data_IF_739808088541
#
_entry.id   IF_739808088541
#
_cell.length_a   1.000
_cell.length_b   1.000
_cell.length_c   1.000
_cell.angle_alpha   90.00
_cell.angle_beta   90.00
_cell.angle_gamma   90.00
#
_symmetry.space_group_name_H-M   'P 1'
#
loop_
_entity.id
_entity.type
_entity.pdbx_description
1 polymer ?
#
# COMPACT_ATOMS: atom_id res chain seq x y z
N UNK A 1 -26.33 -7.15 15.31
CA UNK A 1 -25.01 -6.83 14.43
C UNK A 1 -24.52 -5.72 14.09
N UNK A 2 -23.81 -5.04 15.08
CA UNK A 2 -23.50 -3.45 14.78
C UNK A 2 -22.92 -3.48 13.09
N UNK A 3 -23.24 -3.29 11.95
CA UNK A 3 -23.34 -2.77 10.96
C UNK A 3 -21.78 -1.73 10.71
N UNK A 4 -20.57 -2.22 11.34
CA UNK A 4 -19.58 -1.29 11.44
C UNK A 4 -19.13 -1.14 9.98
N UNK A 5 -19.28 0.34 9.31
CA UNK A 5 -18.60 0.29 8.46
C UNK A 5 -17.05 0.66 8.26
N UNK A 6 -16.45 0.07 6.99
CA UNK A 6 -15.02 -0.28 7.57
C UNK A 6 -14.36 1.10 6.86
N UNK A 7 -13.45 1.65 7.58
CA UNK A 7 -12.80 2.99 7.20
C UNK A 7 -12.43 2.67 5.94
N UNK A 8 -12.63 4.04 4.99
CA UNK A 8 -11.55 4.18 3.73
C UNK A 8 -10.20 4.72 3.89
N UNK A 9 -9.44 3.90 3.34
CA UNK A 9 -7.95 4.80 3.34
C UNK A 9 -7.81 5.52 1.88
N UNK A 10 -7.30 6.59 2.13
CA UNK A 10 -6.88 7.40 0.84
C UNK A 10 -6.09 7.16 0.35
N UNK A 11 -5.13 6.27 0.58
CA UNK A 11 -4.19 5.98 -0.80
C UNK A 11 -3.74 4.06 -0.43
N UNK A 12 -4.73 3.37 0.62
CA UNK A 12 -5.01 1.75 0.06
C UNK A 12 -6.46 2.21 -0.40
N UNK A 13 -7.44 2.21 -1.11
CA UNK A 13 -8.81 2.07 -1.04
C UNK A 13 -9.30 0.94 -1.72
N UNK A 14 -8.36 -0.16 -2.35
CA UNK A 14 -8.89 -1.24 -2.16
C UNK A 14 -8.27 -2.51 -1.43
N UNK A 15 -8.57 -2.33 -0.56
CA UNK A 15 -8.34 -2.83 0.83
C UNK A 15 -8.36 -4.39 0.74
N UNK A 16 -9.69 -4.52 0.40
CA UNK A 16 -10.30 -5.60 0.32
C UNK A 16 -9.47 -6.80 -0.73
N UNK A 17 -8.92 -6.10 -1.94
CA UNK A 17 -8.63 -7.18 -3.01
C UNK A 17 -7.20 -7.32 -2.72
N UNK A 18 -6.87 -6.41 -2.42
CA UNK A 18 -5.03 -6.82 -2.16
C UNK A 18 -4.60 -7.74 -1.34
N UNK A 19 -4.80 -8.68 -0.38
CA UNK A 19 -4.95 -9.37 -0.12
C UNK A 19 -4.34 -9.53 1.38
N UNK A 20 -4.03 -7.96 2.20
CA UNK A 20 -3.29 -8.21 3.23
C UNK A 20 -4.49 -8.20 4.68
N UNK A 21 -5.76 -8.46 4.91
CA UNK A 21 -6.88 -8.41 5.34
C UNK A 21 -6.77 -10.12 6.06
N UNK A 22 -6.54 -10.16 7.34
CA UNK A 22 -6.92 -11.35 8.23
C UNK A 22 -8.33 -11.42 8.48
N UNK A 23 -9.30 -12.10 7.42
CA UNK A 23 -10.77 -12.33 8.09
C UNK A 23 -10.84 -12.83 9.16
N UNK A 24 -10.30 -13.44 10.05
CA UNK A 24 -10.01 -14.36 11.21
C UNK A 24 -11.37 -13.26 12.35
N UNK A 25 -12.15 -13.80 13.25
CA UNK A 25 -12.47 -12.92 14.60
C UNK A 25 -11.30 -13.06 15.53
N UNK A 26 -10.52 -12.15 15.56
CA UNK A 26 -9.47 -11.69 16.70
C UNK A 26 -9.87 -10.23 17.81
N UNK A 27 -9.21 -10.84 18.41
CA UNK A 27 -9.09 -9.34 19.93
C UNK A 27 -8.04 -8.66 18.87
N UNK A 28 -8.42 -6.75 18.76
CA UNK A 28 -7.11 -5.98 18.46
C UNK A 28 -6.06 -5.83 19.85
N UNK A 29 -4.81 -5.98 19.54
CA UNK A 29 -3.88 -5.59 20.31
C UNK A 29 -3.89 -4.17 20.86
N UNK A 30 -4.68 -3.50 19.71
CA UNK A 30 -4.39 -1.77 20.22
C UNK A 30 -5.64 -1.50 21.46
N UNK A 31 -6.51 -2.22 20.71
CA UNK A 31 -7.73 -1.10 21.50
C UNK A 31 -8.67 -2.08 22.55
N UNK A 32 -8.29 -3.45 22.20
CA UNK A 32 -9.15 -4.90 22.86
C UNK A 32 -10.61 -5.13 22.61
N UNK A 33 -10.82 -4.45 21.28
CA UNK A 33 -12.21 -4.88 20.49
C UNK A 33 -11.45 -5.98 19.97
N UNK A 34 -13.17 -6.84 19.39
CA UNK A 34 -13.08 -7.85 18.99
C UNK A 34 -13.73 -7.84 17.51
N UNK A 35 -12.92 -8.34 16.77
CA UNK A 35 -13.22 -7.99 15.17
C UNK A 35 -13.26 -8.68 14.28
N UNK A 36 -13.83 -8.78 12.99
CA UNK A 36 -13.41 -10.24 12.02
C UNK A 36 -12.89 -9.90 10.81
N UNK A 37 -12.05 -8.35 10.87
CA UNK A 37 -11.17 -8.01 9.77
C UNK A 37 -9.96 -6.88 10.59
N UNK A 38 -8.93 -7.74 10.18
CA UNK A 38 -7.57 -6.92 10.95
C UNK A 38 -6.29 -7.04 9.81
N UNK A 39 -5.62 -6.28 10.31
CA UNK A 39 -4.07 -6.74 9.80
C UNK A 39 -3.33 -6.91 10.68
N UNK A 40 -1.91 -7.73 10.34
CA UNK A 40 -0.75 -8.02 11.18
C UNK A 40 0.31 -7.02 10.93
N UNK A 41 0.82 -6.73 9.90
CA UNK A 41 1.96 -6.03 9.24
C UNK A 41 2.30 -4.37 10.21
N UNK A 42 2.91 -4.04 10.82
CA UNK A 42 3.36 -3.22 11.34
C UNK A 42 4.77 -3.38 11.54
N UNK A 43 5.76 -1.95 11.19
CA UNK A 43 7.37 -1.61 11.57
C UNK A 43 7.51 -1.49 12.95
N UNK A 44 7.68 -2.15 14.09
CA UNK A 44 7.97 -1.83 15.14
C UNK A 44 8.54 -2.83 15.92
N UNK A 45 8.38 -2.91 17.19
CA UNK A 45 9.54 -3.36 17.69
C UNK A 45 8.85 -4.64 18.44
N UNK A 46 7.66 -4.40 18.60
CA UNK A 46 6.58 -5.51 19.15
C UNK A 46 6.47 -6.84 18.04
N UNK A 47 5.74 -7.95 18.39
CA UNK A 47 5.15 -8.96 17.09
C UNK A 47 4.13 -8.45 17.64
N UNK A 48 3.46 -7.95 16.56
CA UNK A 48 1.84 -7.52 16.49
C UNK A 48 1.15 -8.84 15.31
N UNK A 49 -0.36 -9.61 15.72
CA UNK A 49 -0.81 -10.14 15.23
C UNK A 49 -1.78 -9.62 14.60
N UNK A 50 -2.84 -8.75 15.49
CA UNK A 50 -3.76 -8.39 14.97
C UNK A 50 -4.06 -6.74 15.57
N UNK A 51 -4.48 -5.64 14.66
CA UNK A 51 -4.52 -4.38 14.59
C UNK A 51 -5.98 -4.11 13.94
N UNK A 52 -7.14 -3.22 14.25
CA UNK A 52 -8.19 -3.47 14.18
C UNK A 52 -8.21 -2.05 13.24
N UNK A 53 -8.97 -2.23 11.54
CA UNK A 53 -8.72 -1.04 10.69
C UNK A 53 -8.96 0.27 10.83
N UNK A 54 -10.07 0.64 12.47
CA UNK A 54 -10.36 1.66 13.04
C UNK A 54 -8.91 2.18 13.92
N UNK A 55 -7.87 1.35 14.39
CA UNK A 55 -6.86 1.94 14.92
C UNK A 55 -5.86 2.34 14.15
N UNK A 56 -6.16 1.43 12.51
CA UNK A 56 -5.06 2.19 11.81
C UNK A 56 -5.51 3.59 11.38
N UNK A 57 -6.74 3.28 11.12
CA UNK A 57 -7.69 4.92 10.40
C UNK A 57 -7.39 5.75 11.63
N UNK A 58 -7.60 5.62 12.37
CA UNK A 58 -7.52 7.05 13.64
C UNK A 58 -6.11 7.25 14.13
N UNK A 59 -4.81 6.38 14.08
CA UNK A 59 -3.55 6.29 13.98
C UNK A 59 -3.25 6.46 15.69
N UNK A 60 -4.12 5.71 16.30
CA UNK A 60 -3.94 4.80 17.91
C UNK A 60 -3.04 3.83 17.87
N UNK A 61 -2.85 3.07 16.33
CA UNK A 61 -1.99 1.73 16.71
C UNK A 61 -0.18 2.30 16.30
N UNK A 62 -0.54 2.87 15.85
CA UNK A 62 0.86 4.02 15.39
C UNK A 62 1.52 4.61 16.79
N UNK A 63 0.55 5.32 17.14
CA UNK A 63 0.94 6.21 18.46
C UNK A 63 1.11 5.12 19.63
N UNK A 64 0.26 3.91 19.83
CA UNK A 64 0.28 2.63 21.09
C UNK A 64 1.80 2.08 20.56
N UNK A 65 2.15 1.88 19.52
CA UNK A 65 3.05 0.53 19.24
C UNK A 65 4.31 1.07 18.43
N UNK A 66 4.82 2.74 18.66
CA UNK A 66 5.71 3.50 18.19
C UNK A 66 6.14 2.81 16.63
N UNK A 67 5.58 2.80 15.87
CA UNK A 67 6.02 2.35 14.35
C UNK A 67 4.97 2.84 13.19
N UNK A 68 4.89 2.03 12.07
CA UNK A 68 4.47 2.62 10.71
C UNK A 68 4.34 1.82 9.87
N UNK A 69 3.12 1.74 9.55
CA UNK A 69 2.58 0.60 8.50
C UNK A 69 3.54 0.25 7.06
N UNK A 70 3.90 1.02 6.57
CA UNK A 70 4.69 1.56 5.26
C UNK A 70 6.61 1.57 5.29
N UNK A 71 7.02 0.94 4.24
CA UNK A 71 8.38 1.03 4.73
C UNK A 71 8.94 2.03 4.25
N UNK A 72 8.93 2.16 2.83
CA UNK A 72 9.44 3.60 2.55
C UNK A 72 8.85 4.29 1.51
N UNK A 73 8.61 5.48 0.94
CA UNK A 73 7.88 6.03 -0.28
C UNK A 73 9.18 7.16 -0.45
N UNK A 74 8.87 7.84 -2.18
CA UNK A 74 8.99 9.36 -2.35
C UNK A 74 8.33 10.47 -1.24
N UNK A 75 9.00 10.47 -0.41
CA UNK A 75 8.64 10.98 0.89
C UNK A 75 9.39 12.50 0.78
N UNK A 76 10.65 12.54 0.23
CA UNK A 76 10.92 14.06 0.30
C UNK A 76 10.25 14.79 -0.86
N UNK A 77 9.51 14.28 -1.79
CA UNK A 77 8.44 15.19 -2.26
C UNK A 77 7.48 15.40 -2.13
N UNK A 78 7.00 15.21 -0.80
CA UNK A 78 5.94 15.74 -0.33
C UNK A 78 6.88 16.31 0.84
N UNK A 79 5.81 18.01 1.13
CA UNK A 79 6.02 18.70 1.83
C UNK A 79 5.12 19.27 3.09
N UNK A 80 4.12 18.22 3.01
CA UNK A 80 2.99 18.21 4.15
C UNK A 80 3.30 17.03 4.98
N UNK A 81 3.61 17.53 6.59
CA UNK A 81 3.68 16.45 7.31
C UNK A 81 2.31 15.83 7.40
N UNK A 82 1.31 16.42 7.29
CA UNK A 82 -0.13 15.96 7.27
C UNK A 82 -0.12 14.27 6.75
N UNK A 83 0.45 14.94 5.49
CA UNK A 83 0.10 13.85 4.22
C UNK A 83 1.42 13.02 4.68
N UNK A 84 2.49 12.76 5.15
CA UNK A 84 3.40 11.83 5.59
C UNK A 84 2.64 10.85 6.87
N UNK A 85 1.98 11.74 7.57
CA UNK A 85 2.20 11.03 9.00
C UNK A 85 0.53 10.03 8.32
N UNK A 86 -0.59 10.74 7.63
CA UNK A 86 -1.55 9.96 6.83
C UNK A 86 -1.26 8.44 6.29
N UNK A 87 0.47 8.66 5.76
CA UNK A 87 0.63 7.43 4.73
C UNK A 87 0.92 6.65 5.86
N UNK A 88 2.83 7.13 6.69
CA UNK A 88 3.43 5.83 7.79
C UNK A 88 2.60 5.72 8.44
N UNK A 89 1.26 6.30 8.98
CA UNK A 89 0.50 5.77 10.51
C UNK A 89 -0.69 5.81 10.45
N UNK A 90 -1.37 5.85 9.15
CA UNK A 90 -3.06 5.22 9.24
C UNK A 90 -3.28 4.93 7.79
N UNK A 91 -2.04 4.11 6.96
CA UNK A 91 -2.78 3.52 5.86
C UNK A 91 -1.98 2.58 5.98
N UNK A 92 -2.96 1.36 5.89
CA UNK A 92 -2.18 0.03 5.47
C UNK A 92 -1.57 -0.73 4.25
N UNK A 93 0.23 -1.01 4.60
CA UNK A 93 0.80 -1.50 3.97
C UNK A 93 0.02 -2.39 2.73
N UNK A 94 1.17 -3.25 2.19
CA UNK A 94 0.98 -3.87 0.58
C UNK A 94 2.06 -5.40 0.49
N UNK A 95 1.70 -6.67 0.36
CA UNK A 95 2.49 -7.29 0.73
C UNK A 95 3.65 -7.38 -0.90
N UNK A 96 4.99 -7.28 -0.10
CA UNK A 96 6.20 -7.24 -1.30
C UNK A 96 7.29 -8.12 -0.74
N UNK A 97 7.80 -7.88 -1.45
CA UNK A 97 9.16 -8.87 -1.63
C UNK A 97 10.35 -8.29 -0.98
N UNK A 98 10.77 -7.05 -1.51
CA UNK A 98 11.67 -6.06 -0.78
C UNK A 98 11.22 -5.36 0.10
N UNK A 99 9.83 -5.48 0.25
CA UNK A 99 9.16 -3.97 1.17
C UNK A 99 8.46 -3.05 0.29
N UNK A 100 7.97 -2.19 1.17
CA UNK A 100 6.71 -1.11 0.55
C UNK A 100 7.32 -0.23 0.21
N UNK A 101 7.38 0.35 -1.19
CA UNK A 101 7.65 1.56 -1.63
C UNK A 101 6.57 2.67 -2.40
N UNK A 102 6.01 3.46 -1.85
CA UNK A 102 4.85 4.42 -1.78
C UNK A 102 5.55 5.74 -3.00
N UNK A 103 4.69 5.95 -4.20
CA UNK A 103 4.83 6.51 -5.47
C UNK A 103 3.61 7.79 -4.75
N UNK A 104 4.74 8.78 -5.37
CA UNK A 104 4.09 10.30 -5.34
C UNK A 104 3.78 11.15 -7.03
N UNK A 105 2.92 11.78 -7.02
CA UNK A 105 2.39 12.49 -8.19
C UNK A 105 2.16 13.51 -7.39
N UNK A 106 2.33 15.25 -8.38
CA UNK A 106 1.04 15.90 -7.84
C UNK A 106 1.51 16.49 -6.25
N UNK A 107 2.74 16.29 -5.54
CA UNK A 107 3.09 16.38 -4.22
C UNK A 107 2.20 15.71 -3.46
N UNK A 108 1.13 14.91 -3.98
CA UNK A 108 0.73 13.71 -2.94
C UNK A 108 1.09 12.55 -3.46
N UNK A 109 0.90 11.80 -2.07
CA UNK A 109 1.14 10.36 -2.41
C UNK A 109 -0.19 9.13 -2.99
N UNK A 110 0.52 8.28 -3.87
CA UNK A 110 -0.49 7.87 -5.10
C UNK A 110 -1.77 6.83 -4.16
N UNK A 111 -2.75 6.49 -4.67
CA UNK A 111 -3.39 5.53 -4.30
C UNK A 111 -2.99 4.38 -5.19
N UNK A 112 -2.51 3.37 -4.66
CA UNK A 112 -2.31 1.86 -4.47
C UNK A 112 -3.20 1.00 -4.89
N UNK A 113 -3.19 0.58 -6.33
CA UNK A 113 -4.55 -0.29 -6.87
C UNK A 113 -4.32 -1.40 -6.55
N UNK A 114 -3.41 -2.17 -6.67
CA UNK A 114 -2.61 -3.18 -6.45
C UNK A 114 -1.81 -3.99 -7.39
N UNK A 115 -1.30 -4.96 -7.21
CA UNK A 115 -0.14 -6.26 -8.09
C UNK A 115 -0.67 -6.03 -9.65
N UNK A 116 -0.20 -5.79 -10.59
CA UNK A 116 0.11 -6.22 -11.77
C UNK A 116 0.76 -6.55 -12.96
N UNK A 117 0.84 -7.18 -13.69
CA UNK A 117 1.88 -7.96 -14.41
C UNK A 117 1.76 -7.01 -16.28
N UNK A 118 2.48 -6.90 -17.21
CA UNK A 118 2.51 -6.95 -18.84
C UNK A 118 1.19 -6.59 -18.95
N UNK A 119 -0.05 -8.15 -19.09
CA UNK A 119 -1.12 -8.61 -19.21
C UNK A 119 -2.24 -7.19 -18.58
N UNK A 120 -2.59 -7.00 -17.72
CA UNK A 120 -3.19 -5.78 -16.57
C UNK A 120 -2.80 -4.68 -17.23
N UNK A 121 -1.80 -4.14 -17.71
CA UNK A 121 -1.38 -3.02 -18.05
C UNK A 121 -1.48 -2.75 -19.03
N UNK A 122 -1.84 -3.44 -20.07
CA UNK A 122 -2.52 -3.89 -21.50
C UNK A 122 -3.86 -3.87 -21.56
N UNK A 123 -3.92 -4.33 -20.76
CA UNK A 123 -5.69 -4.06 -20.78
C UNK A 123 -6.32 -2.85 -20.34
N UNK A 124 -5.18 -2.43 -19.33
CA UNK A 124 -5.53 -0.95 -18.96
C UNK A 124 -5.63 0.01 -20.41
N UNK A 125 -4.49 -0.29 -21.37
CA UNK A 125 -3.93 0.88 -22.08
C UNK A 125 -2.98 2.01 -21.96
N UNK A 126 -2.26 0.90 -20.37
CA UNK A 126 -0.97 1.99 -20.26
C UNK A 126 0.41 1.63 -19.95
N UNK A 127 0.44 0.72 -20.47
CA UNK A 127 1.71 -0.36 -20.02
C UNK A 127 2.66 0.51 -21.04
N UNK A 128 2.94 1.15 -22.08
CA UNK A 128 4.08 1.67 -23.10
C UNK A 128 4.23 2.60 -22.15
N UNK A 129 3.19 3.60 -21.60
CA UNK A 129 3.86 4.93 -20.84
C UNK A 129 4.32 4.69 -19.50
N UNK A 130 3.86 3.15 -18.56
CA UNK A 130 3.93 3.24 -16.95
C UNK A 130 5.06 2.20 -17.05
N UNK A 131 5.83 2.05 -18.22
CA UNK A 131 6.94 0.61 -18.10
C UNK A 131 7.81 1.29 -18.56
N UNK A 132 8.07 3.18 -19.70
CA UNK A 132 8.87 3.85 -20.27
C UNK A 132 9.15 4.70 -18.98
N UNK A 133 8.29 5.07 -18.25
CA UNK A 133 8.75 6.17 -17.05
C UNK A 133 9.19 4.89 -16.16
N UNK A 134 8.89 3.80 -15.74
CA UNK A 134 9.82 3.17 -14.58
C UNK A 134 11.10 2.99 -14.80
N UNK A 135 11.60 2.43 -16.38
CA UNK A 135 12.56 1.61 -17.06
C UNK A 135 13.83 2.92 -16.37
N UNK A 136 13.47 4.36 -17.07
CA UNK A 136 14.26 5.68 -16.88
C UNK A 136 14.62 6.20 -15.63
N UNK A 137 13.97 5.24 -14.08
CA UNK A 137 14.72 4.98 -13.10
C UNK A 137 15.88 4.32 -12.06
N UNK A 138 16.24 3.84 -13.78
CA UNK A 138 17.66 3.28 -14.09
C UNK A 138 17.73 1.90 -12.53
N UNK A 139 16.25 1.65 -12.24
CA UNK A 139 16.03 -0.17 -11.14
C UNK A 139 16.50 -1.51 -12.05
N UNK A 140 14.86 -2.03 -12.50
CA UNK A 140 15.29 -2.42 -13.76
C UNK A 140 14.94 -2.45 -14.83
N UNK A 141 15.76 -2.83 -16.15
CA UNK A 141 15.48 -2.61 -17.17
C UNK A 141 14.49 -3.93 -17.81
N UNK A 142 14.23 -3.75 -18.98
CA UNK A 142 13.42 -4.81 -20.02
C UNK A 142 12.43 -5.37 -19.18
N UNK A 143 11.76 -4.90 -18.48
CA UNK A 143 10.77 -5.73 -17.69
C UNK A 143 9.47 -6.29 -18.22
N UNK A 144 9.03 -5.55 -19.08
CA UNK A 144 7.67 -6.02 -20.05
C UNK A 144 7.53 -7.18 -20.18
N UNK A 145 8.81 -8.38 -20.46
CA UNK A 145 8.50 -9.74 -20.46
C UNK A 145 8.42 -10.32 -19.73
N UNK A 146 8.15 -9.98 -18.09
CA UNK A 146 9.02 -10.57 -16.91
C UNK A 146 7.99 -9.96 -16.41
N UNK A 147 7.10 -9.10 -16.16
CA UNK A 147 6.25 -8.51 -15.29
C UNK A 147 4.87 -9.43 -15.62
N UNK A 148 4.72 -10.59 -14.06
CA UNK A 148 3.79 -11.24 -13.97
C UNK A 148 3.40 -11.05 -12.65
N UNK A 149 1.55 -10.43 -12.46
CA UNK A 149 1.15 -10.57 -11.02
C UNK A 149 1.29 -11.54 -10.35
N UNK A 150 1.37 -11.56 -9.14
CA UNK A 150 1.90 -12.25 -8.38
C UNK A 150 3.08 -13.39 -8.62
N UNK A 151 3.76 -12.85 -9.62
CA UNK A 151 4.50 -13.55 -9.86
C UNK A 151 6.37 -13.18 -9.45
N UNK A 152 7.46 -13.85 -9.63
CA UNK A 152 8.37 -13.96 -9.22
C UNK A 152 9.30 -12.01 -9.90
N UNK A 153 8.81 -11.24 -10.64
CA UNK A 153 8.94 -9.94 -11.00
C UNK A 153 7.24 -9.16 -11.23
N UNK A 154 6.69 -8.44 -10.52
CA UNK A 154 5.14 -8.40 -10.67
C UNK A 154 5.84 -6.18 -10.61
N UNK A 155 4.78 -5.96 -10.60
CA UNK A 155 4.28 -4.45 -10.78
C UNK A 155 3.62 -4.05 -9.69
N UNK A 156 3.65 -3.05 -9.26
CA UNK A 156 2.42 -2.29 -8.06
C UNK A 156 2.24 -0.78 -8.73
N UNK A 157 0.66 -1.12 -9.19
CA UNK A 157 0.25 -0.05 -9.79
C UNK A 157 -0.36 1.09 -8.38
N UNK A 158 0.13 1.93 -9.04
CA UNK A 158 -0.14 3.46 -8.25
C UNK A 158 -0.88 4.37 -9.27
N UNK A 159 -2.07 4.92 -8.44
CA UNK A 159 -2.53 5.96 -9.24
C UNK A 159 -2.56 7.35 -8.90
N UNK A 160 -2.33 8.75 -8.94
CA UNK A 160 -2.59 9.98 -8.90
C UNK A 160 -4.06 10.67 -8.10
N UNK A 161 -3.83 11.01 -7.16
CA UNK A 161 -5.40 11.49 -6.73
C UNK A 161 -5.99 12.71 -7.04
N UNK A 162 -5.11 13.41 -8.14
CA UNK A 162 -5.13 14.97 -8.62
C UNK A 162 -5.47 14.63 -10.01
N UNK A 163 -5.07 14.29 -11.04
CA UNK A 163 -4.64 14.34 -12.04
C UNK A 163 -5.35 12.85 -13.06
N UNK A 164 -4.83 11.48 -11.97
CA UNK A 164 -5.28 10.35 -12.35
C UNK A 164 -4.37 9.60 -13.33
N UNK A 165 -3.50 10.07 -13.18
CA UNK A 165 -2.05 9.82 -13.78
C UNK A 165 -1.65 8.00 -13.00
N UNK A 166 -1.23 7.65 -14.25
CA UNK A 166 -0.67 6.20 -13.88
C UNK A 166 0.81 5.87 -13.28
N UNK A 167 1.67 5.30 -11.96
CA UNK A 167 2.93 5.39 -11.89
C UNK A 167 3.04 3.48 -11.81
N UNK A 168 4.19 3.42 -12.03
CA UNK A 168 4.42 1.82 -11.50
C UNK A 168 5.53 1.62 -10.66
N UNK A 169 5.67 1.02 -9.61
CA UNK A 169 7.19 0.19 -9.46
C UNK A 169 7.37 -1.43 -9.23
N UNK A 170 8.34 -2.20 -9.46
CA UNK A 170 8.55 -2.97 -9.95
C UNK A 170 9.33 -3.61 -8.64
N UNK A 171 9.14 -4.76 -8.23
CA UNK A 171 9.58 -5.65 -7.25
C UNK A 171 9.90 -7.25 -7.61
N UNK A 172 11.30 -7.95 -7.40
CA UNK A 172 11.41 -9.23 -8.05
C UNK A 172 11.86 -9.75 -6.04
N UNK A 173 11.48 -11.46 -6.64
CA UNK A 173 12.23 -12.48 -5.40
C UNK A 173 13.37 -12.32 -5.44
#
# INVERSE_FOLDING_TARGET
MSNQQLPSFKYSPNLESIGILNNKESTCECCGDRVTKSISHMYCVDEIQCICLNCVSNGKAAEKFDGDFIQDAEHDQVTDPAKIKELFQRTPGYISWQGEYWLVHCQDFCAYLGEVGTKELEELGIADQVISEYEALDEYEDIRPYLVKSGSMCGYLFQCLHCGKYRLWVDAD
#
